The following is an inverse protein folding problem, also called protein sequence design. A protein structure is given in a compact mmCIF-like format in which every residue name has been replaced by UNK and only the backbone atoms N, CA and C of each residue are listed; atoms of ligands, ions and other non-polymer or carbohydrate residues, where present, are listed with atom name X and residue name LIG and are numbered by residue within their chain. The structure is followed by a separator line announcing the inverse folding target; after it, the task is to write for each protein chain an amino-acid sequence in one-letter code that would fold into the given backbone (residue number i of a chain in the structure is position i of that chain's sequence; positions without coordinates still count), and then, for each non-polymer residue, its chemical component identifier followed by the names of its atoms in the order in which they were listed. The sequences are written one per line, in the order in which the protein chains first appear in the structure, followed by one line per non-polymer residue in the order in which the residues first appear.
data_IF_357764421975
#
_entry.id   IF_357764421975
#
_cell.length_a   1.000
_cell.length_b   1.000
_cell.length_c   1.000
_cell.angle_alpha   90.00
_cell.angle_beta   90.00
_cell.angle_gamma   90.00
#
_symmetry.space_group_name_H-M   'P 1'
#
loop_
_entity.id
_entity.type
_entity.pdbx_description
1 polymer ?
#
# COMPACT_ATOMS: atom_id res chain seq x y z
N UNK A 1 41.15 -27.94 -39.12
CA UNK A 1 40.55 -28.47 -38.67
C UNK A 1 39.94 -27.52 -37.04
N UNK A 2 39.19 -26.44 -37.10
CA UNK A 2 39.77 -26.04 -35.68
C UNK A 2 38.33 -24.53 -35.26
N UNK A 3 37.70 -24.31 -36.75
CA UNK A 3 36.89 -23.69 -36.58
C UNK A 3 35.25 -23.69 -36.21
N UNK A 4 34.80 -25.53 -35.86
CA UNK A 4 33.83 -25.87 -35.23
C UNK A 4 34.00 -25.66 -33.49
N UNK A 5 35.03 -25.08 -32.90
CA UNK A 5 34.82 -25.16 -31.38
C UNK A 5 34.39 -23.30 -30.71
N UNK A 6 35.21 -22.41 -31.58
CA UNK A 6 34.78 -21.21 -31.21
C UNK A 6 32.90 -20.89 -31.44
N UNK A 7 32.62 -21.02 -32.42
CA UNK A 7 30.88 -20.89 -32.97
C UNK A 7 29.85 -22.15 -31.94
N UNK A 8 30.16 -22.91 -31.54
CA UNK A 8 29.87 -23.95 -30.74
C UNK A 8 29.78 -22.88 -28.97
N UNK A 9 30.77 -22.70 -28.70
CA UNK A 9 30.76 -22.26 -27.56
C UNK A 9 30.22 -20.55 -27.70
N UNK A 10 30.13 -19.78 -28.65
CA UNK A 10 29.20 -18.28 -28.77
C UNK A 10 28.11 -18.98 -28.72
N UNK A 11 27.14 -19.78 -29.53
CA UNK A 11 26.18 -20.34 -29.72
C UNK A 11 25.66 -20.79 -28.09
N UNK A 12 26.27 -21.68 -27.58
CA UNK A 12 26.30 -21.84 -25.98
C UNK A 12 25.69 -20.53 -24.84
N UNK A 13 26.73 -19.75 -25.13
CA UNK A 13 26.37 -18.49 -24.44
C UNK A 13 25.52 -17.80 -24.46
N UNK A 14 25.40 -17.70 -26.03
CA UNK A 14 23.83 -17.21 -26.80
C UNK A 14 22.59 -17.94 -25.98
N UNK A 15 22.59 -19.15 -26.00
CA UNK A 15 21.49 -19.81 -25.23
C UNK A 15 21.17 -19.30 -24.14
N UNK A 16 22.59 -19.76 -22.71
CA UNK A 16 22.40 -19.20 -21.69
C UNK A 16 22.08 -17.54 -21.55
N UNK A 17 22.37 -17.02 -22.12
CA UNK A 17 21.67 -15.61 -22.35
C UNK A 17 20.59 -15.24 -22.55
N UNK A 18 19.91 -15.72 -23.41
CA UNK A 18 18.23 -16.08 -23.92
C UNK A 18 17.48 -16.72 -22.62
N UNK A 19 18.10 -17.73 -21.89
CA UNK A 19 17.48 -18.45 -21.02
C UNK A 19 17.35 -17.80 -19.21
N UNK A 20 18.77 -17.03 -19.55
CA UNK A 20 18.58 -15.84 -18.39
C UNK A 20 17.92 -14.70 -18.20
N UNK A 21 17.73 -14.11 -19.55
CA UNK A 21 16.90 -13.12 -20.01
C UNK A 21 14.64 -13.47 -19.60
N UNK A 22 14.94 -14.81 -20.19
CA UNK A 22 13.72 -15.43 -20.39
C UNK A 22 13.23 -15.17 -18.83
N UNK A 23 14.19 -15.79 -18.04
CA UNK A 23 13.99 -15.72 -16.70
C UNK A 23 13.76 -14.56 -15.62
N UNK A 24 14.47 -13.59 -16.04
CA UNK A 24 14.44 -12.33 -15.88
C UNK A 24 13.23 -11.94 -16.00
N UNK A 25 12.22 -12.01 -17.28
CA UNK A 25 11.49 -11.80 -17.56
C UNK A 25 10.13 -12.24 -17.08
N UNK A 26 9.99 -13.56 -17.07
CA UNK A 26 9.61 -14.48 -16.42
C UNK A 26 9.30 -14.13 -14.88
N UNK A 27 10.09 -13.98 -14.08
CA UNK A 27 10.33 -13.33 -12.78
C UNK A 27 9.26 -12.01 -12.89
N UNK A 28 9.52 -10.69 -13.27
CA UNK A 28 8.96 -9.44 -13.29
C UNK A 28 7.64 -9.75 -13.80
N UNK A 29 6.84 -10.18 -15.01
CA UNK A 29 5.97 -10.48 -15.23
C UNK A 29 4.80 -10.86 -13.75
N UNK A 30 5.40 -12.22 -13.27
CA UNK A 30 4.53 -12.67 -11.97
C UNK A 30 4.49 -11.73 -10.85
N UNK A 31 5.56 -11.03 -10.39
CA UNK A 31 5.88 -10.11 -9.72
C UNK A 31 4.68 -8.66 -10.26
N UNK A 32 4.78 -8.70 -10.90
CA UNK A 32 4.04 -7.23 -11.25
C UNK A 32 2.42 -8.23 -11.37
N UNK A 33 2.16 -8.81 -12.10
CA UNK A 33 0.98 -9.47 -11.73
C UNK A 33 0.49 -9.29 -10.68
N UNK A 34 1.23 -10.12 -9.74
CA UNK A 34 0.73 -9.93 -8.30
C UNK A 34 0.95 -8.62 -7.46
N UNK A 35 1.56 -7.68 -7.68
CA UNK A 35 1.34 -6.13 -7.72
C UNK A 35 -0.36 -5.87 -7.98
N UNK A 36 -0.07 -6.10 -8.87
CA UNK A 36 -2.00 -5.65 -9.88
C UNK A 36 -2.85 -6.14 -9.13
N UNK A 37 -2.75 -7.43 -8.71
CA UNK A 37 -3.49 -7.98 -8.03
C UNK A 37 -3.99 -7.50 -6.63
N UNK A 38 -2.98 -7.08 -5.97
CA UNK A 38 -3.08 -6.66 -4.68
C UNK A 38 -3.63 -5.24 -4.93
N UNK A 39 -3.15 -5.00 -5.44
CA UNK A 39 -3.34 -3.45 -5.40
C UNK A 39 -5.04 -3.55 -6.30
N UNK A 40 -4.94 -4.13 -6.76
CA UNK A 40 -6.90 -4.27 -7.27
C UNK A 40 -7.94 -4.59 -5.84
N UNK A 41 -7.30 -5.48 -5.08
CA UNK A 41 -8.06 -5.74 -4.26
C UNK A 41 -8.32 -4.64 -3.19
N UNK A 42 -6.66 -4.20 -2.80
CA UNK A 42 -6.85 -2.88 -2.03
C UNK A 42 -7.42 -1.35 -2.60
N UNK A 43 -7.88 -1.39 -3.84
CA UNK A 43 -8.24 -0.08 -4.13
C UNK A 43 -9.87 -0.25 -4.06
N UNK A 44 -10.47 -1.48 -2.94
CA UNK A 44 -11.44 -0.99 -2.59
C UNK A 44 -11.44 -0.98 -1.35
N UNK A 45 -10.61 -0.43 -0.71
CA UNK A 45 -10.41 0.36 0.78
C UNK A 45 -11.08 0.88 0.98
N UNK A 46 -11.15 1.93 -0.62
CA UNK A 46 -11.68 3.36 -0.09
C UNK A 46 -12.79 3.52 0.37
N UNK A 47 -14.06 2.20 -0.47
CA UNK A 47 -15.23 2.17 0.20
C UNK A 47 -15.89 1.30 1.21
N UNK A 48 -14.70 0.56 1.88
CA UNK A 48 -14.76 -0.32 2.90
C UNK A 48 -14.75 1.46 4.02
N UNK A 49 -13.92 2.12 3.76
CA UNK A 49 -13.42 3.38 4.68
C UNK A 49 -14.63 4.44 4.48
N UNK A 50 -15.51 4.26 3.44
CA UNK A 50 -16.57 5.33 3.78
C UNK A 50 -17.55 4.89 4.35
N UNK A 51 -17.94 3.67 4.75
CA UNK A 51 -18.75 2.44 5.29
C UNK A 51 -18.46 2.55 6.96
N UNK A 52 -17.10 2.92 7.14
CA UNK A 52 -16.72 2.76 8.60
C UNK A 52 -16.73 4.29 9.00
N UNK A 53 -16.61 5.22 8.02
CA UNK A 53 -16.81 6.99 8.29
C UNK A 53 -18.07 7.23 8.69
N UNK A 54 -19.68 6.32 7.97
CA UNK A 54 -20.57 6.43 8.24
C UNK A 54 -21.11 6.14 9.44
N UNK A 55 -20.22 5.07 9.72
CA UNK A 55 -20.81 4.13 11.30
C UNK A 55 -20.30 5.18 12.56
N UNK A 56 -19.20 5.76 11.97
CA UNK A 56 -18.70 6.66 13.35
C UNK A 56 -19.44 8.03 13.28
N UNK A 57 -19.79 8.61 12.08
CA UNK A 57 -20.38 9.46 12.14
C UNK A 57 -21.94 9.32 12.90
N UNK A 58 -22.59 8.35 12.87
CA UNK A 58 -24.20 7.96 13.48
C UNK A 58 -23.36 7.92 15.11
N UNK A 59 -22.69 6.82 15.02
CA UNK A 59 -21.83 6.70 16.89
C UNK A 59 -21.84 8.10 17.31
N UNK A 60 -20.97 9.28 16.54
CA UNK A 60 -20.67 10.07 17.31
C UNK A 60 -21.98 11.22 17.43
N UNK A 61 -23.41 11.04 16.56
CA UNK A 61 -24.41 11.70 17.28
C UNK A 61 -25.04 11.01 17.75
N UNK A 62 -25.15 9.87 18.23
CA UNK A 62 -25.80 9.10 18.79
C UNK A 62 -25.31 9.34 20.26
N UNK A 63 -24.07 9.35 20.50
CA UNK A 63 -23.02 9.55 21.65
C UNK A 63 -23.17 10.86 21.94
N UNK A 64 -23.48 11.77 21.32
CA UNK A 64 -23.77 13.82 21.49
C UNK A 64 -25.13 13.48 22.15
N UNK A 65 -26.04 13.01 21.52
CA UNK A 65 -27.07 12.94 22.29
C UNK A 65 -27.41 12.21 23.45
N UNK A 66 -26.88 11.22 23.40
CA UNK A 66 -27.06 10.41 24.90
C UNK A 66 -26.45 11.26 26.42
N UNK A 67 -24.77 12.16 25.25
CA UNK A 67 -24.42 13.34 26.60
C UNK A 67 -25.35 14.36 26.78
N UNK A 68 -25.79 14.89 26.01
CA UNK A 68 -26.46 16.16 26.12
C UNK A 68 -28.15 15.78 26.96
N UNK A 69 -28.37 14.57 26.85
CA UNK A 69 -29.74 14.60 27.55
C UNK A 69 -29.58 13.23 28.74
N UNK A 70 -28.64 13.16 29.30
CA UNK A 70 -28.03 12.08 30.56
C UNK A 70 -28.72 12.17 31.56
N UNK A 71 -29.25 13.56 31.98
CA UNK A 71 -30.15 13.98 33.32
C UNK A 71 -31.32 13.68 33.06
N UNK A 72 -32.32 12.96 31.76
CA UNK A 72 -33.55 12.97 31.36
C UNK A 72 -33.47 11.18 31.41
N UNK A 73 -32.60 10.63 31.21
CA UNK A 73 -32.49 9.29 30.80
C UNK A 73 -32.47 9.02 32.14
N UNK A 74 -31.94 9.07 33.27
CA UNK A 74 -30.99 8.42 34.21
C UNK A 74 -32.41 8.68 35.28
N UNK A 75 -33.82 9.44 35.69
CA UNK A 75 -34.41 9.07 36.47
C UNK A 75 -35.75 7.95 35.73
N UNK A 76 -35.48 8.31 34.44
CA UNK A 76 -37.15 7.60 33.83
C UNK A 76 -37.02 6.32 33.00
N UNK A 77 -35.40 6.13 32.16
CA UNK A 77 -35.57 4.96 31.52
C UNK A 77 -34.83 4.02 31.82
N UNK A 78 -33.02 4.45 31.90
CA UNK A 78 -32.06 3.59 32.26
C UNK A 78 -31.58 4.03 33.85
N UNK A 79 -31.16 2.79 34.47
CA UNK A 79 -30.09 2.61 35.54
C UNK A 79 -28.86 3.28 35.21
N UNK A 80 -28.15 3.94 36.04
CA UNK A 80 -26.87 4.02 36.16
C UNK A 80 -26.21 3.55 35.05
N UNK A 81 -25.93 2.30 36.30
CA UNK A 81 -25.21 0.98 35.12
C UNK A 81 -25.03 0.55 33.60
N UNK A 82 -26.60 0.79 33.05
CA UNK A 82 -26.73 0.55 32.01
C UNK A 82 -26.07 1.51 30.65
N UNK A 83 -26.17 3.14 31.47
CA UNK A 83 -25.92 3.83 30.73
C UNK A 83 -24.49 4.17 30.56
N UNK A 84 -23.47 3.62 31.30
CA UNK A 84 -22.39 3.68 31.65
C UNK A 84 -22.34 2.19 30.68
N UNK A 85 -22.59 1.22 30.52
CA UNK A 85 -22.23 0.22 29.58
C UNK A 85 -22.73 0.18 28.21
N UNK A 86 -23.59 1.24 27.94
CA UNK A 86 -24.15 1.78 26.69
C UNK A 86 -23.04 2.59 26.10
N UNK A 87 -22.56 3.58 27.11
CA UNK A 87 -21.37 4.10 26.31
C UNK A 87 -20.15 3.82 26.14
N UNK A 88 -20.00 2.38 27.16
CA UNK A 88 -18.56 1.70 26.95
C UNK A 88 -18.70 0.79 25.59
N UNK A 89 -19.44 0.45 25.38
CA UNK A 89 -19.47 -0.53 24.00
C UNK A 89 -19.43 0.32 23.11
N UNK A 90 -19.91 1.58 22.57
CA UNK A 90 -20.67 2.60 21.89
C UNK A 90 -18.64 3.01 21.69
N UNK A 91 -18.20 3.51 22.71
CA UNK A 91 -16.74 4.32 22.63
C UNK A 91 -15.76 3.02 22.29
N UNK A 92 -16.30 1.87 22.34
CA UNK A 92 -15.10 0.88 22.00
C UNK A 92 -15.06 0.64 20.42
N UNK A 93 -16.80 0.52 19.52
CA UNK A 93 -16.74 0.76 18.19
C UNK A 93 -16.53 1.49 17.73
N UNK A 94 -16.34 3.16 18.30
CA UNK A 94 -15.68 4.11 17.99
C UNK A 94 -14.30 3.70 17.92
N UNK A 95 -13.51 3.60 18.90
CA UNK A 95 -12.03 3.24 18.87
C UNK A 95 -11.64 1.67 17.46
N UNK A 96 -12.40 1.13 17.26
CA UNK A 96 -12.37 -0.06 16.12
C UNK A 96 -12.48 0.64 15.15
N UNK A 97 -13.24 1.58 14.80
CA UNK A 97 -13.39 2.45 13.51
C UNK A 97 -12.30 3.61 13.07
N UNK A 98 -11.77 4.08 14.23
CA UNK A 98 -11.21 4.60 14.32
C UNK A 98 -9.34 3.70 13.65
N UNK A 99 -9.15 2.88 14.52
CA UNK A 99 -8.53 1.44 14.21
C UNK A 99 -8.09 1.29 12.63
N UNK A 100 -9.38 0.92 11.91
CA UNK A 100 -9.92 0.63 10.84
C UNK A 100 -9.47 1.69 9.84
N UNK A 101 -9.73 3.22 10.43
CA UNK A 101 -9.59 4.27 9.38
C UNK A 101 -7.95 4.41 9.06
N UNK A 102 -6.90 4.67 10.29
CA UNK A 102 -5.63 4.66 10.31
C UNK A 102 -5.25 3.34 8.84
N UNK A 103 -5.52 1.95 9.42
CA UNK A 103 -5.58 1.27 8.27
C UNK A 103 -5.67 1.66 6.61
N UNK A 104 -6.74 2.20 6.37
CA UNK A 104 -7.55 2.63 5.26
C UNK A 104 -6.56 3.41 4.51
N UNK A 105 -6.42 4.66 5.70
CA UNK A 105 -5.57 5.66 5.01
C UNK A 105 -4.11 5.18 4.37
N UNK A 106 -3.51 4.50 5.34
CA UNK A 106 -1.91 3.51 4.99
C UNK A 106 -2.34 3.05 3.64
N UNK A 107 -3.45 2.22 3.32
CA UNK A 107 -4.16 1.54 2.08
C UNK A 107 -4.16 2.79 0.79
N UNK A 108 -4.34 3.45 1.03
CA UNK A 108 -5.17 4.95 0.35
C UNK A 108 -3.65 5.82 -0.25
N UNK A 109 -2.56 5.91 0.58
CA UNK A 109 -1.58 6.80 0.77
C UNK A 109 -0.72 5.87 -0.41
N UNK A 110 -0.47 4.38 -0.24
CA UNK A 110 0.48 3.42 -0.91
C UNK A 110 -0.03 3.69 -2.41
N UNK A 111 -1.43 3.43 -2.73
CA UNK A 111 -2.03 3.45 -3.88
C UNK A 111 -2.22 4.85 -4.71
N UNK A 112 -2.19 6.10 -3.89
CA UNK A 112 -2.03 7.19 -4.45
C UNK A 112 -0.06 7.29 -5.05
N UNK A 113 0.77 6.98 -4.42
CA UNK A 113 1.74 7.19 -4.33
C UNK A 113 2.05 6.68 -5.20
N UNK A 114 1.63 5.12 -5.72
CA UNK A 114 2.59 4.33 -6.53
C UNK A 114 2.24 4.91 -8.01
N UNK A 115 0.62 4.96 -7.80
CA UNK A 115 0.05 5.68 -9.22
C UNK A 115 0.21 7.21 -9.83
N UNK A 116 1.40 7.77 -8.54
CA UNK A 116 1.30 9.18 -9.32
C UNK A 116 2.93 8.96 -9.96
N UNK A 117 3.70 8.40 -8.66
CA UNK A 117 4.99 7.91 -8.97
C UNK A 117 5.33 6.77 -10.03
N UNK A 118 4.99 6.08 -10.55
CA UNK A 118 4.72 5.33 -11.96
C UNK A 118 4.24 6.00 -13.08
N UNK A 119 3.25 6.80 -12.78
CA UNK A 119 2.74 8.26 -13.87
C UNK A 119 4.04 9.14 -14.53
N UNK A 120 4.52 9.52 -13.18
CA UNK A 120 5.65 10.77 -13.64
C UNK A 120 6.84 10.23 -14.11
N UNK A 121 6.76 9.10 -13.28
CA UNK A 121 8.39 7.96 -13.48
C UNK A 121 8.43 7.50 -15.39
N UNK A 122 7.50 6.99 -15.71
CA UNK A 122 6.83 6.43 -16.73
C UNK A 122 7.23 8.27 -17.94
N UNK A 123 6.86 9.45 -17.85
CA UNK A 123 6.95 10.41 -18.75
C UNK A 123 8.54 10.45 -18.75
N UNK A 124 9.26 10.60 -17.21
CA UNK A 124 10.57 10.42 -17.51
C UNK A 124 11.93 10.08 -18.39
N UNK A 125 11.03 8.61 -17.67
CA UNK A 125 12.13 7.28 -18.79
C UNK A 125 11.92 7.51 -20.21
N UNK A 126 10.48 7.59 -20.76
CA UNK A 126 9.85 7.91 -22.47
C UNK A 126 11.15 9.05 -23.06
N UNK A 127 11.35 10.14 -22.01
CA UNK A 127 11.64 11.21 -22.87
C UNK A 127 13.27 11.26 -22.69
N UNK A 128 13.59 10.52 -21.54
CA UNK A 128 15.13 9.62 -21.51
C UNK A 128 15.77 8.82 -22.50
N UNK A 129 15.08 8.03 -22.88
CA UNK A 129 14.90 6.51 -24.04
C UNK A 129 15.08 7.69 -25.28
N UNK A 130 14.12 8.63 -25.36
CA UNK A 130 14.13 9.16 -26.96
C UNK A 130 15.51 10.34 -27.26
N UNK A 131 16.19 10.68 -25.99
CA UNK A 131 17.13 11.16 -25.83
C UNK A 131 18.52 10.61 -26.22
N UNK A 132 18.48 9.25 -25.70
CA UNK A 132 19.36 8.15 -25.45
C UNK A 132 19.56 7.73 -27.21
N UNK A 133 18.59 7.55 -27.53
CA UNK A 133 17.97 6.87 -29.36
C UNK A 133 18.83 8.15 -29.76
N UNK A 134 18.95 9.44 -29.43
CA UNK A 134 19.42 11.07 -30.54
C UNK A 134 20.90 10.42 -30.06
N UNK A 135 21.50 10.72 -28.50
CA UNK A 135 22.75 10.56 -28.54
C UNK A 135 23.67 9.29 -29.55
N UNK A 136 23.32 8.00 -28.55
CA UNK A 136 23.25 6.58 -29.80
C UNK A 136 23.99 6.78 -30.92
N UNK A 137 23.08 7.37 -31.86
CA UNK A 137 23.57 7.60 -33.09
C UNK A 137 24.71 9.26 -33.63
N UNK A 138 24.47 10.09 -32.59
CA UNK A 138 25.91 10.49 -32.49
C UNK A 138 27.00 9.66 -32.31
N UNK A 139 26.86 8.77 -31.25
CA UNK A 139 27.91 8.10 -30.97
C UNK A 139 28.41 7.34 -32.25
N UNK A 140 27.52 6.56 -32.57
CA UNK A 140 27.81 5.96 -33.62
C UNK A 140 28.24 6.50 -34.99
N UNK A 141 27.85 7.59 -35.54
CA UNK A 141 27.94 8.91 -36.30
C UNK A 141 29.77 9.08 -36.37
N UNK A 142 30.22 9.48 -34.96
CA UNK A 142 31.09 9.95 -34.23
C UNK A 142 31.75 8.98 -34.25
N UNK A 143 31.84 7.66 -34.02
CA UNK A 143 32.72 6.54 -33.25
C UNK A 143 33.28 6.87 -32.05
N UNK A 144 32.16 7.62 -31.01
CA UNK A 144 33.18 8.18 -29.98
C UNK A 144 32.43 6.13 -28.72
N UNK A 145 33.44 6.19 -27.42
CA UNK A 145 32.89 5.11 -26.69
C UNK A 145 32.31 6.06 -25.85
N UNK A 146 31.28 6.09 -25.33
CA UNK A 146 30.19 6.86 -24.71
C UNK A 146 29.30 6.23 -24.04
N UNK A 147 28.94 5.54 -22.86
CA UNK A 147 27.97 4.78 -22.14
C UNK A 147 26.95 5.38 -21.61
N UNK A 148 25.75 5.22 -22.12
CA UNK A 148 24.83 6.03 -20.88
C UNK A 148 23.86 4.95 -20.05
N UNK A 149 24.25 5.48 -19.37
CA UNK A 149 23.44 4.57 -18.27
C UNK A 149 22.65 5.46 -17.23
N UNK A 150 21.33 4.94 -17.19
CA UNK A 150 20.20 5.71 -16.81
C UNK A 150 20.17 5.08 -14.72
N UNK A 151 20.97 5.31 -13.97
CA UNK A 151 20.78 4.89 -12.49
C UNK A 151 20.17 5.33 -11.63
N UNK A 152 18.91 4.51 -11.75
CA UNK A 152 17.28 4.93 -10.79
C UNK A 152 17.86 4.63 -9.44
N UNK A 153 19.03 3.47 -8.90
CA UNK A 153 19.49 3.71 -7.41
C UNK A 153 19.99 4.75 -7.06
N UNK A 154 20.83 5.82 -7.83
CA UNK A 154 21.41 7.04 -7.19
C UNK A 154 20.23 8.09 -7.39
N UNK A 155 18.98 7.83 -7.99
CA UNK A 155 17.62 9.03 -7.99
C UNK A 155 17.36 8.55 -6.54
N UNK A 156 16.87 7.13 -6.09
CA UNK A 156 16.78 6.71 -4.85
C UNK A 156 16.99 7.09 -3.73
N UNK A 157 18.56 7.31 -3.76
CA UNK A 157 19.74 7.50 -2.98
C UNK A 157 19.40 9.02 -2.21
N UNK A 158 19.50 10.30 -3.90
CA UNK A 158 19.09 11.34 -3.44
C UNK A 158 18.10 11.82 -2.82
N UNK A 159 16.96 10.69 -3.34
CA UNK A 159 15.73 11.41 -2.54
C UNK A 159 15.42 10.88 -0.90
N UNK A 160 16.27 9.56 -0.51
CA UNK A 160 16.45 9.35 1.05
C UNK A 160 17.12 10.62 1.22
N UNK A 161 18.17 10.54 0.67
CA UNK A 161 18.95 12.00 1.49
C UNK A 161 18.07 13.25 1.81
N UNK A 162 17.03 13.70 1.03
CA UNK A 162 16.30 14.90 1.19
C UNK A 162 15.40 14.47 2.33
N UNK A 163 15.41 13.50 2.58
CA UNK A 163 14.13 13.20 4.01
C UNK A 163 15.52 13.22 5.31
N UNK A 164 14.13 13.56 6.20
CA UNK A 164 14.76 13.80 7.79
C UNK A 164 15.54 12.40 8.60
N UNK A 165 16.26 12.36 9.12
CA UNK A 165 17.01 11.24 9.85
C UNK A 165 16.16 9.88 10.16
N UNK A 166 14.84 10.08 10.51
CA UNK A 166 13.93 9.18 11.01
C UNK A 166 13.32 8.54 9.82
N UNK A 167 13.00 9.10 8.54
CA UNK A 167 12.68 8.38 7.46
C UNK A 167 13.73 7.83 6.85
N UNK A 168 15.27 8.35 6.91
CA UNK A 168 16.27 7.65 6.46
C UNK A 168 16.26 6.41 6.74
N UNK A 169 16.23 6.11 8.15
CA UNK A 169 16.66 5.14 9.05
C UNK A 169 15.58 4.30 8.62
N UNK A 170 14.22 4.47 8.64
CA UNK A 170 13.49 3.99 8.40
C UNK A 170 12.89 3.58 6.69
N UNK A 171 13.73 4.44 5.77
CA UNK A 171 13.67 3.71 4.71
C UNK A 171 14.94 2.74 4.56
N UNK A 172 16.07 2.78 5.01
CA UNK A 172 16.74 1.80 5.05
C UNK A 172 16.52 0.33 5.46
N UNK A 173 15.90 0.17 6.65
CA UNK A 173 15.16 -0.45 6.99
C UNK A 173 14.39 -1.40 6.26
N UNK A 174 13.85 -0.71 5.68
CA UNK A 174 12.29 -1.32 4.33
C UNK A 174 13.34 -2.08 3.33
N UNK A 175 14.42 -1.00 2.99
CA UNK A 175 15.07 -1.32 1.78
C UNK A 175 15.66 -2.79 1.84
N UNK A 176 16.19 -2.77 3.07
CA UNK A 176 17.22 -4.41 3.35
C UNK A 176 15.63 -5.52 3.23
N UNK A 177 14.62 -5.31 4.23
CA UNK A 177 13.33 -6.15 3.58
C UNK A 177 13.16 -6.83 2.11
N UNK A 178 12.55 -5.61 1.34
CA UNK A 178 12.78 -5.75 -0.02
C UNK A 178 13.95 -6.51 -0.64
N UNK A 179 15.06 -6.35 -0.50
CA UNK A 179 15.68 -7.01 -0.77
C UNK A 179 15.66 -8.59 -0.46
N UNK A 180 15.28 -8.90 0.67
CA UNK A 180 15.35 -10.23 0.64
C UNK A 180 14.32 -10.93 0.58
N UNK A 181 13.03 -10.29 0.68
CA UNK A 181 11.94 -10.62 -0.08
C UNK A 181 11.09 -9.89 -1.43
N UNK A 182 10.95 -9.95 -2.45
CA UNK A 182 10.39 -9.50 -3.43
C UNK A 182 9.23 -8.61 -3.18
N UNK A 183 8.33 -9.46 -2.59
CA UNK A 183 7.02 -9.57 -2.35
C UNK A 183 6.64 -9.11 -0.88
N UNK A 184 7.52 -8.80 -0.62
CA UNK A 184 7.53 -8.18 1.38
C UNK A 184 6.22 -6.94 1.24
N UNK A 185 6.12 -6.32 0.03
CA UNK A 185 5.76 -4.51 0.03
C UNK A 185 4.00 -5.27 -0.08
N UNK A 186 4.31 -5.96 -0.94
CA UNK A 186 2.50 -6.33 -1.23
C UNK A 186 1.96 -7.28 -0.58
N UNK A 187 2.95 -8.28 0.32
CA UNK A 187 2.48 -8.70 1.63
C UNK A 187 1.56 -8.05 2.77
N UNK A 188 2.42 -6.91 3.04
CA UNK A 188 2.30 -5.73 4.07
C UNK A 188 1.52 -5.09 3.25
N UNK A 189 1.10 -4.55 2.69
CA UNK A 189 0.00 -4.02 1.96
C UNK A 189 -1.65 -4.72 1.80
N UNK A 190 -1.62 -6.44 1.66
CA UNK A 190 -2.71 -6.95 1.65
C UNK A 190 -2.97 -7.57 2.78
N UNK A 191 -1.99 -7.26 3.93
CA UNK A 191 -1.69 -7.29 5.54
C UNK A 191 -2.85 -6.20 6.00
N UNK A 192 -2.55 -4.73 5.73
CA UNK A 192 -2.87 -4.05 6.21
C UNK A 192 -4.67 -4.05 5.92
N UNK A 193 -5.09 -4.35 5.26
CA UNK A 193 -5.95 -4.41 4.34
C UNK A 193 -6.75 -5.63 4.66
N UNK A 194 -6.54 -6.94 4.79
CA UNK A 194 -7.18 -7.16 5.83
C UNK A 194 -7.46 -7.45 7.15
N UNK A 195 -6.42 -6.39 7.89
CA UNK A 195 -6.56 -5.92 9.32
C UNK A 195 -7.91 -4.80 8.80
N UNK A 196 -7.63 -3.89 8.73
CA UNK A 196 -8.95 -3.21 8.14
C UNK A 196 -9.96 -3.74 8.35
N UNK A 197 -10.14 -4.47 7.27
CA UNK A 197 -11.37 -5.28 7.23
C UNK A 197 -12.34 -6.13 8.64
N UNK A 198 -11.28 -6.23 9.42
CA UNK A 198 -11.09 -7.24 10.45
C UNK A 198 -11.28 -5.98 11.32
N UNK A 199 -11.14 -4.94 11.65
CA UNK A 199 -11.29 -4.02 12.13
C UNK A 199 -13.04 -2.96 12.07
N UNK A 200 -13.31 -2.81 11.12
CA UNK A 200 -14.62 -2.93 10.23
C UNK A 200 -15.26 -3.75 10.71
N UNK A 201 -15.51 -5.38 11.17
CA UNK A 201 -16.24 -6.52 11.15
C UNK A 201 -16.49 -6.30 13.05
N UNK A 202 -15.52 -5.97 13.49
CA UNK A 202 -15.41 -5.08 15.46
C UNK A 202 -16.14 -4.43 15.55
N UNK A 203 -16.23 -3.45 14.87
CA UNK A 203 -16.44 -1.93 14.77
C UNK A 203 -18.41 -2.46 14.58
N UNK A 204 -18.39 -3.09 13.70
CA UNK A 204 -19.82 -3.50 13.40
C UNK A 204 -20.59 -4.05 14.45
N UNK A 205 -19.97 -5.69 14.75
CA UNK A 205 -20.28 -5.75 16.03
C UNK A 205 -20.77 -5.15 17.29
N UNK A 206 -19.80 -4.25 18.13
CA UNK A 206 -20.19 -3.58 18.68
C UNK A 206 -21.20 -2.69 18.69
N UNK A 207 -21.28 -1.79 17.17
CA UNK A 207 -22.26 -1.39 17.16
C UNK A 207 -23.42 -1.97 17.13
N UNK A 208 -24.08 -2.83 16.64
CA UNK A 208 -24.80 -3.90 16.99
C UNK A 208 -25.05 -4.46 18.58
N UNK A 209 -24.12 -4.45 18.92
CA UNK A 209 -24.10 -5.40 20.69
C UNK A 209 -24.75 -3.86 21.31
N UNK A 210 -24.71 -2.46 20.88
CA UNK A 210 -24.54 -1.06 21.47
C UNK A 210 -26.50 -1.19 21.24
N UNK A 211 -27.06 -1.64 19.96
CA UNK A 211 -28.38 -1.17 19.47
C UNK A 211 -29.14 -2.71 20.05
N UNK A 212 -28.50 -3.82 20.27
CA UNK A 212 -29.36 -4.36 20.92
C UNK A 212 -29.44 -4.28 22.15
N UNK A 213 -28.27 -4.36 23.59
CA UNK A 213 -28.33 -3.54 24.74
C UNK A 213 -29.40 -2.73 24.97
N UNK A 214 -29.56 -1.63 24.29
CA UNK A 214 -30.11 -0.34 24.25
C UNK A 214 -31.49 -0.79 24.23
N UNK A 215 -31.86 -1.80 23.15
CA UNK A 215 -33.42 -2.02 22.91
C UNK A 215 -33.83 -2.89 24.12
N UNK A 216 -33.08 -3.83 24.52
CA UNK A 216 -33.34 -4.91 25.50
C UNK A 216 -33.36 -4.31 26.88
N UNK A 217 -32.50 -3.07 27.15
CA UNK A 217 -32.65 -2.11 28.69
C UNK A 217 -33.78 -1.19 28.57
N UNK A 218 -34.60 -1.07 27.08
CA UNK A 218 -35.84 -0.75 26.94
C UNK A 218 -37.06 -0.61 28.02
#
# INVERSE_FOLDING_TARGET
MSIGISSLGTQENLIKSVENWRDIVVFNAKNDSLRAFVDSVVSSSSDIDKTSNWALGVAGAISGLLIANLDKLTPKFFEISEIKMLLIILVSSILCGLAQKSLALTCSVHLKVTEATANKLKEIIDTFESSEASIEKMIDDHQLDIDIEFDMYQVIERFVNLSPFYIKWYAQKETQKVLSDPEYNSKKTLRSYYRQNGWLLLQAMFFMLFILFAVTSL
#
